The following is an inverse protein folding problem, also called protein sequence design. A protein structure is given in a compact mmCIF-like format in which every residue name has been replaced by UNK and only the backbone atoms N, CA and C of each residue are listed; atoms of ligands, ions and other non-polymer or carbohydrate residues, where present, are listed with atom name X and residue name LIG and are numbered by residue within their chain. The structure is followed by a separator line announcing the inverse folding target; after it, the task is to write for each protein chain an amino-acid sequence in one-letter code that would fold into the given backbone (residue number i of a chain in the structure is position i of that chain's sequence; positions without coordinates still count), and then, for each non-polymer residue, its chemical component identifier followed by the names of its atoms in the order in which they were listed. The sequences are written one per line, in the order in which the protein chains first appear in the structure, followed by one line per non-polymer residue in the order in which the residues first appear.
data_IF_145992420398
#
_entry.id   IF_145992420398
#
_cell.length_a   1.000
_cell.length_b   1.000
_cell.length_c   1.000
_cell.angle_alpha   90.00
_cell.angle_beta   90.00
_cell.angle_gamma   90.00
#
_symmetry.space_group_name_H-M   'P 1'
#
loop_
_entity.id
_entity.type
_entity.pdbx_description
1 polymer ?
#
# COMPACT_ATOMS: atom_id res chain seq x y z
N UNK A 1 11.71 -14.55 13.29
CA UNK A 1 10.65 -13.87 12.27
C UNK A 1 11.09 -12.23 13.19
N UNK A 2 9.76 -11.56 12.31
CA UNK A 2 9.99 -10.03 12.57
C UNK A 2 8.93 -9.69 14.01
N UNK A 3 8.35 -11.06 14.34
CA UNK A 3 7.29 -10.99 15.33
C UNK A 3 8.00 -11.29 16.66
N UNK A 4 8.84 -12.22 16.44
CA UNK A 4 9.97 -12.72 17.49
C UNK A 4 10.92 -11.10 18.09
N UNK A 5 11.20 -11.13 17.03
CA UNK A 5 12.10 -9.41 17.08
C UNK A 5 11.44 -8.71 17.59
N UNK A 6 10.29 -8.34 18.10
CA UNK A 6 9.29 -7.61 19.02
C UNK A 6 9.58 -6.50 17.71
N UNK A 7 9.53 -6.20 16.80
CA UNK A 7 8.31 -5.35 15.39
C UNK A 7 6.83 -4.63 16.26
N UNK A 8 7.14 -3.73 16.34
CA UNK A 8 5.61 -2.81 16.59
C UNK A 8 4.68 -2.89 15.43
N UNK A 9 5.29 -2.63 13.91
CA UNK A 9 4.93 -2.29 12.83
C UNK A 9 5.44 -2.86 11.84
N UNK A 10 4.66 -3.08 10.67
CA UNK A 10 5.20 -3.62 9.79
C UNK A 10 4.62 -2.69 8.24
N UNK A 11 5.61 -2.14 7.15
CA UNK A 11 5.28 -1.77 6.34
C UNK A 11 5.43 -2.91 5.15
N UNK A 12 4.30 -3.28 4.36
CA UNK A 12 4.14 -4.54 3.01
C UNK A 12 4.46 -3.58 2.14
N UNK A 13 5.26 -3.72 1.10
CA UNK A 13 5.39 -3.53 0.03
C UNK A 13 4.18 -3.25 -1.10
N UNK A 14 3.13 -3.97 -0.72
CA UNK A 14 1.81 -4.46 -1.23
C UNK A 14 0.70 -5.42 -0.34
N UNK A 15 -0.87 -4.79 -0.63
CA UNK A 15 -1.88 -4.92 -0.18
C UNK A 15 -1.59 -6.72 0.23
N UNK A 16 -1.00 -7.28 -0.82
CA UNK A 16 -1.19 -8.86 -0.94
C UNK A 16 0.25 -9.21 0.41
N UNK A 17 0.97 -8.11 -0.13
CA UNK A 17 2.29 -9.03 1.52
C UNK A 17 1.49 -8.68 2.60
N UNK A 18 1.12 -7.35 2.76
CA UNK A 18 -0.18 -7.28 3.96
C UNK A 18 -1.04 -8.46 4.41
N UNK A 19 -1.59 -8.62 3.75
CA UNK A 19 -2.43 -10.22 3.76
C UNK A 19 -1.65 -11.47 4.47
N UNK A 20 -0.11 -11.66 3.85
CA UNK A 20 0.62 -12.18 4.64
C UNK A 20 1.15 -11.87 6.06
N UNK A 21 1.20 -10.97 6.20
CA UNK A 21 1.20 -10.33 7.64
C UNK A 21 0.24 -10.48 8.55
N UNK A 22 -0.68 -10.44 8.09
CA UNK A 22 -2.06 -10.27 9.02
C UNK A 22 -2.45 -11.82 9.44
N UNK A 23 -2.15 -12.81 8.35
CA UNK A 23 -2.19 -14.25 8.30
C UNK A 23 -1.10 -14.74 9.52
N UNK A 24 0.63 -13.98 9.55
CA UNK A 24 0.80 -14.27 10.69
C UNK A 24 0.97 -13.44 11.83
N UNK A 25 0.06 -12.79 11.72
CA UNK A 25 -0.37 -12.08 13.75
C UNK A 25 -1.27 -12.55 14.37
N UNK A 26 -1.95 -13.19 13.35
CA UNK A 26 -3.30 -14.16 13.56
C UNK A 26 -3.02 -15.23 13.82
N UNK A 27 -2.31 -16.03 13.59
CA UNK A 27 -1.74 -17.26 13.62
C UNK A 27 -0.95 -17.59 14.79
N UNK A 28 -0.47 -16.45 15.33
CA UNK A 28 0.19 -16.12 16.37
C UNK A 28 -1.36 -15.78 17.79
N UNK A 29 -1.98 -15.66 17.07
CA UNK A 29 -3.30 -15.53 17.84
C UNK A 29 -3.19 -13.83 18.55
N UNK A 30 -2.81 -12.75 17.58
CA UNK A 30 -3.23 -11.77 17.51
C UNK A 30 -4.31 -11.10 16.53
N UNK A 31 -3.41 -9.37 16.39
CA UNK A 31 -4.63 -8.70 15.58
C UNK A 31 -3.96 -7.98 15.26
N UNK A 32 -3.90 -7.67 14.07
CA UNK A 32 -3.31 -6.46 13.19
C UNK A 32 -3.98 -5.24 13.33
N UNK A 33 -2.82 -4.37 13.79
CA UNK A 33 -3.42 -2.53 14.74
C UNK A 33 -3.53 -2.93 15.86
N UNK A 34 -3.48 -3.90 16.95
CA UNK A 34 -3.19 -4.32 17.97
C UNK A 34 -2.23 -4.22 18.98
N UNK A 35 -1.71 -5.66 18.51
CA UNK A 35 -0.20 -6.42 18.70
C UNK A 35 0.92 -6.01 18.08
N UNK A 36 0.50 -5.70 16.46
CA UNK A 36 1.27 -5.04 15.40
C UNK A 36 0.90 -4.16 14.58
N UNK A 37 1.19 -2.89 14.32
CA UNK A 37 0.69 -2.38 12.98
C UNK A 37 0.77 -3.16 11.91
N UNK A 38 -0.02 -2.92 10.79
CA UNK A 38 0.12 -2.91 9.43
C UNK A 38 0.28 -2.40 8.36
N UNK A 39 0.62 -1.74 7.66
CA UNK A 39 0.22 -0.59 6.42
C UNK A 39 0.57 -1.79 5.02
N UNK A 40 -0.25 -1.27 4.27
CA UNK A 40 0.34 -1.98 2.71
C UNK A 40 0.49 -0.87 1.87
N UNK A 41 0.63 -0.92 0.56
CA UNK A 41 0.36 -0.10 -0.39
C UNK A 41 -0.54 -0.57 -1.85
N UNK A 42 -1.11 0.30 -2.10
CA UNK A 42 -2.10 -0.01 -3.42
C UNK A 42 -3.37 0.77 -3.18
N UNK A 43 -3.80 0.69 -1.91
CA UNK A 43 -5.37 0.59 -1.32
C UNK A 43 -6.32 -0.17 -2.59
N UNK A 44 -5.73 -1.48 -2.68
CA UNK A 44 -6.35 -2.17 -3.72
C UNK A 44 -7.39 -2.52 -3.02
N UNK A 45 -8.97 -3.59 -4.14
CA UNK A 45 -10.15 -2.99 -2.94
C UNK A 45 -10.00 -4.86 -2.16
N UNK A 46 -8.99 -5.41 -1.75
CA UNK A 46 -9.06 -5.69 -0.10
C UNK A 46 -8.81 -5.23 0.56
N UNK A 47 -7.90 -4.47 1.13
CA UNK A 47 -8.15 -3.27 1.93
C UNK A 47 -9.36 -2.91 2.54
N UNK A 48 -10.23 -2.54 2.17
CA UNK A 48 -11.22 -2.55 3.49
C UNK A 48 -11.98 -3.67 3.58
N UNK A 49 -11.75 -5.02 2.91
CA UNK A 49 -12.37 -6.26 3.19
C UNK A 49 -11.27 -7.35 4.31
N UNK A 50 -10.19 -6.86 4.71
CA UNK A 50 -9.58 -7.33 5.52
C UNK A 50 -10.27 -6.91 7.02
N UNK A 51 -10.07 -7.74 8.02
CA UNK A 51 -10.99 -7.67 9.55
C UNK A 51 -9.44 -7.50 10.50
N UNK A 52 -9.00 -6.09 10.76
CA UNK A 52 -9.36 -5.33 11.12
C UNK A 52 -9.47 -5.00 9.52
N UNK A 53 -9.90 -3.66 8.56
CA UNK A 53 -9.59 -3.30 7.71
C UNK A 53 -7.69 -2.83 7.47
N UNK A 54 -7.44 -2.57 6.36
CA UNK A 54 -5.97 -2.51 6.16
C UNK A 54 -5.93 -1.06 6.11
N UNK A 55 -4.46 -0.45 6.31
CA UNK A 55 -4.53 1.17 5.96
C UNK A 55 -3.30 0.73 5.46
N UNK A 56 -3.36 1.65 4.41
CA UNK A 56 -3.05 1.54 2.90
C UNK A 56 -2.47 2.87 2.31
N UNK A 57 -1.16 3.02 1.44
CA UNK A 57 -0.97 3.83 0.70
C UNK A 57 -1.88 3.79 -0.45
N UNK A 58 -3.04 4.31 -0.89
CA UNK A 58 -3.85 4.39 -1.94
C UNK A 58 -3.24 5.20 -3.60
N UNK A 59 -2.58 4.42 -4.16
CA UNK A 59 -2.00 4.98 -5.20
C UNK A 59 -3.02 5.49 -6.30
N UNK A 60 -3.04 6.68 -6.87
CA UNK A 60 -3.79 6.90 -7.91
C UNK A 60 -3.45 6.36 -9.80
N UNK A 61 -3.58 4.75 -9.35
CA UNK A 61 -3.32 3.90 -10.89
C UNK A 61 -4.27 4.44 -12.04
N UNK A 62 -5.40 4.96 -11.71
CA UNK A 62 -6.30 5.63 -12.87
C UNK A 62 -5.91 6.43 -13.26
N UNK A 63 -5.63 7.33 -12.80
CA UNK A 63 -4.67 8.55 -13.15
C UNK A 63 -2.83 8.44 -14.10
N UNK A 64 -2.54 7.43 -13.29
CA UNK A 64 -1.36 6.79 -14.00
C UNK A 64 -1.42 6.26 -15.55
N UNK A 65 -2.57 5.53 -15.29
CA UNK A 65 -2.88 4.72 -16.78
C UNK A 65 -3.18 6.12 -17.74
N UNK A 66 -3.92 7.01 -17.60
CA UNK A 66 -4.13 8.23 -18.30
C UNK A 66 -2.70 8.87 -18.64
N UNK A 67 -2.24 9.18 -17.79
CA UNK A 67 -1.48 9.85 -17.67
C UNK A 67 0.31 9.05 -18.86
N UNK A 68 -0.07 7.66 -18.63
CA UNK A 68 1.37 6.97 -19.49
C UNK A 68 0.50 6.87 -20.77
N UNK A 69 -0.41 7.06 -20.89
CA UNK A 69 -1.41 6.61 -22.17
C UNK A 69 -0.59 7.97 -22.86
N UNK A 70 -1.89 9.07 -22.42
CA UNK A 70 -0.84 10.34 -22.88
C UNK A 70 0.21 10.43 -23.19
N UNK A 71 1.68 10.34 -22.58
CA UNK A 71 2.78 10.24 -22.86
C UNK A 71 3.08 9.42 -24.11
N UNK A 72 2.86 8.14 -24.09
CA UNK A 72 3.18 7.47 -24.99
C UNK A 72 2.40 7.89 -26.47
N UNK A 73 0.68 8.41 -26.69
CA UNK A 73 0.71 9.07 -27.61
C UNK A 73 1.19 10.22 -28.12
N UNK A 74 1.92 10.87 -27.18
CA UNK A 74 2.36 11.94 -27.27
C UNK A 74 3.84 11.57 -27.93
N UNK A 75 4.21 10.83 -27.69
CA UNK A 75 5.82 10.37 -28.09
C UNK A 75 5.29 9.64 -29.40
N UNK A 76 4.69 9.00 -30.05
CA UNK A 76 3.98 8.18 -31.27
C UNK A 76 3.83 8.98 -32.28
N UNK A 77 3.14 10.49 -31.42
CA UNK A 77 2.80 11.81 -32.79
C UNK A 77 3.98 12.84 -33.32
N UNK A 78 5.29 12.76 -32.01
CA UNK A 78 6.68 12.94 -32.19
C UNK A 78 7.66 12.55 -31.37
N UNK A 79 8.06 11.62 -32.47
CA UNK A 79 9.38 10.65 -32.27
C UNK A 79 10.72 11.37 -31.42
N UNK A 80 11.04 12.72 -32.01
CA UNK A 80 11.96 13.65 -31.29
C UNK A 80 11.76 14.72 -29.77
N UNK A 81 10.53 14.70 -29.39
CA UNK A 81 9.75 14.67 -28.08
C UNK A 81 11.09 14.66 -26.88
N UNK A 82 11.36 15.64 -26.26
CA UNK A 82 11.88 15.22 -24.79
C UNK A 82 11.20 14.55 -24.13
N UNK A 83 11.63 13.46 -23.17
CA UNK A 83 11.16 12.30 -22.08
C UNK A 83 10.58 13.54 -21.27
N UNK A 84 9.52 13.26 -20.68
CA UNK A 84 8.86 14.01 -19.72
C UNK A 84 8.11 13.04 -18.25
N UNK A 85 8.73 13.17 -17.40
CA UNK A 85 8.52 12.73 -16.30
C UNK A 85 7.44 13.58 -15.26
N UNK A 86 5.96 12.64 -15.44
CA UNK A 86 5.26 13.57 -14.31
C UNK A 86 4.63 12.35 -13.26
N UNK A 87 5.13 12.90 -11.71
CA UNK A 87 4.87 12.35 -10.53
C UNK A 87 3.63 12.80 -9.88
N UNK A 88 2.56 11.71 -10.22
CA UNK A 88 1.21 11.96 -9.20
C UNK A 88 0.70 11.41 -7.54
N UNK A 89 0.80 12.10 -6.49
CA UNK A 89 0.97 12.45 -5.17
C UNK A 89 0.10 11.16 -5.28
N UNK A 90 0.63 10.21 -3.95
CA UNK A 90 0.09 9.05 -3.87
C UNK A 90 -1.43 9.78 -2.10
N UNK A 91 -1.88 8.70 -1.48
CA UNK A 91 -2.69 9.27 -0.01
C UNK A 91 -2.61 8.16 0.59
N UNK A 92 -2.24 8.19 1.98
CA UNK A 92 -2.21 7.49 2.99
C UNK A 92 -3.68 7.19 3.22
N UNK A 93 -4.70 6.10 3.32
CA UNK A 93 -5.93 5.53 4.13
C UNK A 93 -5.28 4.76 4.98
N UNK A 94 -5.97 5.33 6.16
CA UNK A 94 -6.07 5.17 7.48
C UNK A 94 -7.13 4.33 7.83
N UNK A 95 -6.86 2.95 8.33
CA UNK A 95 -7.70 2.22 9.08
C UNK A 95 -7.13 1.44 10.14
N UNK A 96 -8.46 0.43 11.06
CA UNK A 96 -8.15 0.19 12.04
C UNK A 96 -6.56 -0.93 12.21
N UNK A 97 -6.13 -1.31 11.45
CA UNK A 97 -4.59 -1.90 10.99
C UNK A 97 -3.58 -1.27 11.58
N UNK A 98 -3.55 0.05 11.63
CA UNK A 98 -2.84 1.15 12.12
C UNK A 98 -2.66 1.43 13.55
N UNK A 99 -2.45 0.95 14.48
CA UNK A 99 -2.40 1.16 16.27
C UNK A 99 -1.83 2.45 16.73
N UNK A 100 -1.93 2.78 17.46
CA UNK A 100 -1.16 3.90 17.62
C UNK A 100 -0.17 3.51 18.56
N UNK A 101 1.08 4.23 18.21
CA UNK A 101 2.35 4.07 18.65
C UNK A 101 2.49 3.75 20.65
N UNK A 102 2.79 2.02 21.03
CA UNK A 102 2.94 2.41 22.25
C UNK A 102 4.71 2.97 22.33
N UNK A 103 4.54 3.82 23.21
CA UNK A 103 6.00 4.35 23.52
C UNK A 103 6.32 3.43 24.83
#
# INVERSE_FOLDING_TARGET
PLLDAGASAVVAASDTLALGCYRAVTNAGGTPGREVSVVGFDDSSVAPLLSPGLASVAQPLGDVGREAMRLLLARMSDPAKPPERVLLPPALVVRPSLGAASG
#
